data_IF_577442570829
#
_entry.id   IF_577442570829
#
_cell.length_a   1.000
_cell.length_b   1.000
_cell.length_c   1.000
_cell.angle_alpha   90.00
_cell.angle_beta   90.00
_cell.angle_gamma   90.00
#
_symmetry.space_group_name_H-M   'P 1'
#
loop_
_entity.id
_entity.type
_entity.pdbx_description
1 polymer ?
#
# COMPACT_ATOMS: atom_id res chain seq x y z
N UNK A 1 10.81 -22.80 -4.28
CA UNK A 1 9.63 -22.62 -4.74
C UNK A 1 9.13 -23.60 -2.72
N UNK A 2 8.90 -22.64 -1.71
CA UNK A 2 8.84 -23.23 -0.34
C UNK A 2 7.29 -23.18 -0.17
N UNK A 3 6.42 -24.09 1.11
CA UNK A 3 4.84 -24.60 1.22
C UNK A 3 5.45 -23.09 1.80
N UNK A 4 3.70 -22.47 2.13
CA UNK A 4 3.87 -21.41 2.48
C UNK A 4 4.02 -21.39 3.98
N UNK A 5 3.47 -22.34 4.39
CA UNK A 5 3.22 -22.92 6.00
C UNK A 5 4.48 -22.67 6.20
N UNK A 6 6.06 -23.28 5.62
CA UNK A 6 7.20 -22.74 6.32
C UNK A 6 7.24 -21.36 6.45
N UNK A 7 7.17 -20.25 5.49
CA UNK A 7 7.24 -19.35 5.71
C UNK A 7 6.49 -18.21 6.85
N UNK A 8 5.05 -19.14 7.39
CA UNK A 8 4.64 -18.73 8.59
C UNK A 8 5.20 -19.28 10.01
N UNK A 9 5.62 -20.41 9.84
CA UNK A 9 6.67 -21.01 10.84
C UNK A 9 8.05 -20.26 10.97
N UNK A 10 8.29 -19.63 10.32
CA UNK A 10 9.56 -18.65 10.43
C UNK A 10 9.38 -17.01 10.46
N UNK A 11 7.94 -16.86 10.98
CA UNK A 11 7.16 -15.79 11.13
C UNK A 11 7.19 -15.82 12.70
N UNK A 12 7.23 -17.20 13.57
CA UNK A 12 7.25 -17.24 14.78
C UNK A 12 5.56 -18.05 15.09
N UNK A 13 4.83 -18.37 13.87
CA UNK A 13 3.55 -19.38 14.28
C UNK A 13 3.73 -20.48 14.21
N UNK A 14 4.47 -21.59 15.40
CA UNK A 14 5.47 -22.31 15.49
C UNK A 14 4.26 -24.08 15.69
N UNK A 15 3.29 -23.86 15.62
CA UNK A 15 2.42 -24.80 15.95
C UNK A 15 1.08 -24.92 14.83
N UNK A 16 1.11 -26.44 14.63
CA UNK A 16 -0.43 -26.60 13.29
C UNK A 16 -1.20 -26.11 13.77
N UNK A 17 -1.60 -26.47 14.42
CA UNK A 17 -3.12 -25.77 15.31
C UNK A 17 -2.73 -24.93 15.42
N UNK A 18 -2.19 -23.59 15.77
CA UNK A 18 -2.48 -22.10 15.79
C UNK A 18 -1.99 -21.88 13.78
N UNK A 19 -1.19 -22.35 13.28
CA UNK A 19 -1.41 -21.82 11.82
C UNK A 19 -3.08 -22.48 11.06
N UNK A 20 -3.21 -23.68 11.10
CA UNK A 20 -4.90 -23.66 11.17
C UNK A 20 -5.66 -22.97 11.39
N UNK A 21 -5.70 -22.84 13.02
CA UNK A 21 -6.83 -21.48 13.31
C UNK A 21 -6.89 -20.29 12.55
N UNK A 22 -5.31 -19.65 12.44
CA UNK A 22 -5.29 -18.70 11.72
C UNK A 22 -6.30 -18.90 10.27
N UNK A 23 -6.45 -19.48 9.68
CA UNK A 23 -7.30 -19.71 8.56
C UNK A 23 -8.66 -20.52 8.81
N UNK A 24 -8.90 -20.63 9.98
CA UNK A 24 -10.02 -20.97 10.18
C UNK A 24 -10.42 -22.52 9.94
N UNK A 25 -9.40 -23.57 9.74
CA UNK A 25 -9.33 -24.66 9.87
C UNK A 25 -9.58 -25.69 7.98
N UNK A 26 -9.36 -24.64 7.02
CA UNK A 26 -9.68 -24.39 5.42
C UNK A 26 -8.64 -26.14 5.23
N UNK A 27 -9.17 -26.69 4.48
CA UNK A 27 -8.72 -28.08 3.87
C UNK A 27 -7.31 -27.70 3.51
N UNK A 28 -7.22 -26.67 2.54
CA UNK A 28 -5.81 -26.40 1.74
C UNK A 28 -4.72 -25.94 2.12
N UNK A 29 -5.08 -25.69 3.59
CA UNK A 29 -4.00 -25.40 4.48
C UNK A 29 -3.62 -26.84 5.50
N UNK A 30 -4.57 -27.55 5.32
CA UNK A 30 -4.05 -28.91 5.84
C UNK A 30 -3.15 -29.73 4.82
N UNK A 31 -3.81 -29.53 3.97
CA UNK A 31 -2.89 -30.24 2.89
C UNK A 31 -1.62 -29.85 2.58
N UNK A 32 -0.97 -28.46 2.41
CA UNK A 32 0.30 -27.74 2.87
C UNK A 32 0.83 -27.77 3.92
N UNK A 33 0.02 -28.30 5.17
CA UNK A 33 1.02 -28.41 6.41
C UNK A 33 1.30 -29.86 5.70
N UNK A 34 0.84 -30.64 5.28
CA UNK A 34 0.81 -32.05 5.06
C UNK A 34 2.40 -32.39 4.33
N UNK A 35 2.29 -31.49 3.18
CA UNK A 35 3.63 -30.86 2.45
C UNK A 35 4.90 -30.45 2.80
N UNK A 36 4.48 -29.88 4.60
CA UNK A 36 5.46 -28.85 4.71
C UNK A 36 6.93 -29.76 5.88
N UNK A 37 8.00 -29.59 5.20
CA UNK A 37 9.30 -30.85 6.03
C UNK A 37 9.47 -30.20 7.09
N UNK A 38 9.04 -28.61 7.57
CA UNK A 38 9.42 -28.24 8.73
C UNK A 38 8.46 -28.19 10.05
N UNK A 39 9.20 -28.95 11.63
CA UNK A 39 8.33 -28.84 12.19
C UNK A 39 8.18 -27.42 12.96
N UNK A 40 9.37 -26.75 13.48
CA UNK A 40 9.12 -25.79 14.26
C UNK A 40 9.84 -24.46 13.31
N UNK A 41 10.15 -22.83 13.86
CA UNK A 41 10.71 -21.63 13.51
C UNK A 41 11.96 -21.85 12.92
N UNK A 42 12.76 -22.76 13.79
CA UNK A 42 14.50 -23.12 13.56
C UNK A 42 14.46 -23.58 12.32
N UNK A 43 13.81 -24.66 12.33
CA UNK A 43 13.94 -25.51 11.21
C UNK A 43 13.60 -24.86 9.81
N UNK A 44 12.35 -24.15 9.92
CA UNK A 44 11.46 -23.06 8.76
C UNK A 44 12.74 -22.03 8.09
N UNK A 45 13.41 -21.78 9.47
CA UNK A 45 14.34 -20.65 9.31
C UNK A 45 15.70 -20.92 8.17
N UNK A 46 16.10 -22.16 9.59
CA UNK A 46 17.37 -22.44 8.14
C UNK A 46 16.63 -23.16 6.95
N UNK A 47 15.76 -23.26 6.67
CA UNK A 47 15.36 -24.09 5.27
C UNK A 47 15.10 -23.09 4.06
N UNK A 48 14.96 -21.85 4.88
CA UNK A 48 14.61 -20.51 3.86
C UNK A 48 15.96 -20.42 3.66
N UNK A 49 16.85 -19.93 4.67
CA UNK A 49 18.18 -19.55 4.57
C UNK A 49 18.90 -20.22 3.80
N UNK A 50 18.80 -21.77 3.60
CA UNK A 50 19.55 -22.72 2.61
C UNK A 50 19.51 -22.44 1.09
N UNK A 51 18.16 -21.83 1.19
CA UNK A 51 17.54 -21.72 -0.35
C UNK A 51 18.09 -20.47 -0.94
N UNK A 52 17.94 -18.99 0.50
CA UNK A 52 18.63 -17.57 -0.05
C UNK A 52 19.74 -17.82 -0.24
N UNK A 53 20.52 -18.56 0.46
CA UNK A 53 22.32 -18.53 0.95
C UNK A 53 22.27 -19.54 0.62
N UNK A 54 22.46 -20.51 -0.34
CA UNK A 54 23.34 -21.89 -0.13
C UNK A 54 24.72 -21.87 0.24
N UNK A 55 25.30 -21.17 -0.18
CA UNK A 55 27.06 -21.00 -0.01
C UNK A 55 27.34 -20.72 1.38
N UNK A 56 26.50 -20.53 2.69
CA UNK A 56 26.84 -19.71 3.86
C UNK A 56 26.08 -20.96 4.60
N UNK A 57 26.69 -21.06 5.76
CA UNK A 57 25.95 -22.03 6.71
C UNK A 57 25.13 -21.42 7.47
N UNK A 58 23.85 -22.08 7.82
CA UNK A 58 23.10 -21.46 8.53
C UNK A 58 23.40 -21.76 9.99
N UNK A 59 23.07 -20.65 10.76
CA UNK A 59 23.30 -20.67 12.38
C UNK A 59 21.92 -19.76 12.20
N UNK A 60 21.03 -19.77 13.51
CA UNK A 60 19.90 -19.74 14.31
C UNK A 60 20.02 -18.40 14.25
N UNK A 61 20.96 -17.54 14.82
CA UNK A 61 20.71 -16.23 15.06
C UNK A 61 20.94 -15.25 13.79
N UNK A 62 21.81 -15.85 13.09
CA UNK A 62 22.24 -15.17 11.41
C UNK A 62 20.89 -15.34 10.50
N UNK A 63 20.13 -16.38 10.61
CA UNK A 63 19.13 -16.51 9.43
C UNK A 63 18.00 -15.72 10.15
N UNK A 64 17.28 -15.91 11.65
CA UNK A 64 16.69 -14.88 12.16
C UNK A 64 16.98 -13.70 11.64
N UNK A 65 17.80 -13.03 12.14
CA UNK A 65 18.31 -11.46 11.50
C UNK A 65 18.42 -11.06 10.08
N UNK A 66 18.57 -12.12 8.95
CA UNK A 66 18.07 -11.89 7.55
C UNK A 66 16.69 -11.39 7.28
N UNK A 67 15.86 -12.47 7.91
CA UNK A 67 14.46 -12.56 7.65
C UNK A 67 13.87 -11.43 8.13
N UNK A 68 13.96 -10.82 9.25
CA UNK A 68 13.66 -9.84 10.05
C UNK A 68 13.93 -8.62 9.08
N UNK A 69 15.94 -8.86 8.37
CA UNK A 69 16.07 -7.52 7.78
C UNK A 69 15.58 -7.46 6.02
N UNK A 70 15.14 -8.48 5.99
CA UNK A 70 14.53 -8.78 4.62
C UNK A 70 13.00 -7.84 4.04
N UNK A 71 12.50 -8.36 5.45
CA UNK A 71 10.39 -8.30 5.51
C UNK A 71 10.24 -6.95 6.31
N UNK A 72 10.82 -7.32 8.08
CA UNK A 72 10.37 -6.22 8.74
C UNK A 72 11.25 -5.38 9.31
N UNK A 73 12.26 -4.97 8.70
CA UNK A 73 13.15 -3.81 9.18
C UNK A 73 12.97 -3.00 7.93
N UNK A 74 12.37 -1.51 9.06
CA UNK A 74 12.05 0.18 8.23
C UNK A 74 12.85 0.33 7.19
N UNK A 75 14.56 -0.01 7.81
CA UNK A 75 15.87 0.58 7.03
C UNK A 75 15.88 -0.04 5.61
N UNK A 76 15.21 -1.01 5.49
CA UNK A 76 15.41 -1.43 4.53
C UNK A 76 14.30 -2.42 3.40
N UNK A 77 13.32 -2.34 3.99
CA UNK A 77 11.95 -2.74 3.47
C UNK A 77 11.45 -1.82 3.57
N UNK A 78 10.67 -0.53 2.63
CA UNK A 78 10.09 0.57 2.71
C UNK A 78 8.80 0.47 1.55
N UNK A 79 7.69 0.25 2.29
CA UNK A 79 6.52 0.46 1.08
C UNK A 79 5.84 1.83 0.54
N UNK A 80 7.17 2.67 1.15
CA UNK A 80 6.04 4.02 1.37
C UNK A 80 4.67 4.25 1.53
N UNK A 81 4.32 5.47 2.20
CA UNK A 81 3.18 5.88 2.22
C UNK A 81 1.69 5.24 1.37
N UNK A 82 2.17 4.99 -0.10
CA UNK A 82 1.13 4.49 -0.76
C UNK A 82 1.64 2.85 -0.76
N UNK A 83 1.97 2.68 -0.98
CA UNK A 83 2.14 1.19 -1.13
C UNK A 83 1.73 0.96 0.55
N UNK A 84 1.80 1.20 1.61
CA UNK A 84 0.88 0.88 2.52
C UNK A 84 -0.38 1.16 2.60
N UNK A 85 -0.70 2.67 2.04
CA UNK A 85 -2.23 3.15 1.57
C UNK A 85 -2.98 1.65 0.60
N UNK A 86 -2.00 1.51 -0.47
CA UNK A 86 -2.72 0.06 -1.61
C UNK A 86 -2.72 -1.32 -0.46
N UNK A 87 -2.37 -1.60 0.34
CA UNK A 87 -2.42 -2.78 0.92
C UNK A 87 -3.37 -3.07 1.63
N UNK A 88 -3.62 -1.83 2.54
CA UNK A 88 -4.30 -1.52 3.33
C UNK A 88 -6.20 -1.74 2.84
N UNK A 89 -5.96 -1.20 1.49
CA UNK A 89 -7.18 -0.86 0.78
C UNK A 89 -7.58 -2.16 0.22
N UNK A 90 -6.58 -3.11 -0.26
CA UNK A 90 -6.98 -3.96 -0.70
C UNK A 90 -7.54 -5.75 -0.10
N UNK A 91 -6.55 -5.03 0.83
CA UNK A 91 -7.32 -6.35 1.92
C UNK A 91 -8.59 -5.63 3.01
N UNK A 92 -8.83 -4.76 2.58
CA UNK A 92 -10.25 -4.14 3.31
C UNK A 92 -11.75 -5.36 3.08
N UNK A 93 -11.74 -5.50 4.74
CA UNK A 93 -12.79 -6.38 4.43
C UNK A 93 -14.24 -5.74 4.06
N UNK A 94 -14.68 -4.99 3.56
CA UNK A 94 -15.54 -4.43 3.11
C UNK A 94 -15.67 -4.73 1.24
N UNK A 95 -14.70 -4.35 0.93
CA UNK A 95 -14.42 -5.06 -0.58
C UNK A 95 -14.73 -6.25 -0.68
N UNK A 96 -14.62 -7.52 0.07
CA UNK A 96 -14.51 -8.81 0.23
C UNK A 96 -16.44 -9.17 0.53
N UNK A 97 -16.78 -8.81 1.39
CA UNK A 97 -18.26 -8.88 2.04
C UNK A 97 -19.34 -8.39 1.79
N UNK A 98 -19.38 -7.36 0.67
CA UNK A 98 -20.26 -6.52 0.88
C UNK A 98 -21.19 -7.32 -0.37
N UNK A 99 -22.46 -7.03 -0.46
CA UNK A 99 -23.37 -7.60 -1.33
C UNK A 99 -23.30 -9.82 -1.34
N UNK A 100 -22.32 -10.04 -0.32
CA UNK A 100 -22.50 -11.42 -0.09
C UNK A 100 -23.55 -11.94 1.06
N UNK A 101 -23.38 -13.27 0.58
CA UNK A 101 -24.52 -14.05 1.46
C UNK A 101 -24.10 -14.95 2.58
N UNK A 102 -24.15 -14.35 4.00
CA UNK A 102 -24.25 -14.74 5.23
C UNK A 102 -24.20 -16.38 5.27
N UNK A 103 -23.22 -17.06 5.95
CA UNK A 103 -23.75 -18.59 6.43
C UNK A 103 -24.04 -18.82 7.43
N UNK A 104 -23.39 -17.88 8.90
CA UNK A 104 -23.95 -18.46 10.19
C UNK A 104 -24.35 -16.69 10.74
N UNK A 105 -25.27 -16.58 11.56
CA UNK A 105 -25.59 -15.62 12.35
C UNK A 105 -24.97 -15.08 12.66
N UNK A 106 -25.03 -13.45 12.25
CA UNK A 106 -23.65 -12.03 12.90
C UNK A 106 -24.32 -11.70 14.40
N UNK A 107 -23.43 -12.22 15.52
CA UNK A 107 -24.15 -12.01 16.62
C UNK A 107 -22.67 -10.92 17.05
N UNK A 108 -23.19 -9.91 17.71
CA UNK A 108 -22.55 -8.64 18.28
C UNK A 108 -22.17 -9.05 19.28
N UNK A 109 -20.46 -8.69 19.58
CA UNK A 109 -19.67 -9.57 20.95
C UNK A 109 -20.47 -8.79 22.16
N UNK A 110 -20.32 -7.97 21.81
CA UNK A 110 -20.62 -6.93 23.38
C UNK A 110 -22.55 -6.86 23.61
N UNK A 111 -23.05 -7.15 22.65
CA UNK A 111 -24.92 -6.80 23.08
C UNK A 111 -24.93 -8.16 22.84
N UNK A 112 -24.38 -9.30 22.85
CA UNK A 112 -24.94 -10.64 21.75
C UNK A 112 -26.22 -10.58 21.16
N UNK A 113 -26.25 -9.52 20.61
CA UNK A 113 -27.55 -9.43 20.07
C UNK A 113 -27.57 -9.85 18.32
N UNK A 114 -28.45 -10.59 17.41
CA UNK A 114 -27.72 -11.32 16.29
C UNK A 114 -28.04 -9.82 15.48
N UNK A 115 -26.85 -9.05 14.89
CA UNK A 115 -27.21 -8.19 13.59
C UNK A 115 -27.64 -8.97 12.40
N UNK A 116 -27.42 -9.56 11.98
CA UNK A 116 -27.73 -10.34 11.07
C UNK A 116 -27.99 -11.83 10.81
N UNK A 117 -29.03 -12.51 10.37
CA UNK A 117 -28.82 -14.06 10.39
C UNK A 117 -28.80 -14.83 8.85
N UNK A 118 -28.31 -15.61 9.60
CA UNK A 118 -27.90 -16.79 7.79
C UNK A 118 -28.46 -16.91 6.81
N UNK A 119 -27.98 -16.38 5.43
CA UNK A 119 -28.88 -16.69 4.52
C UNK A 119 -29.52 -15.07 3.90
N UNK A 120 -28.77 -13.93 4.32
CA UNK A 120 -29.03 -12.59 4.27
C UNK A 120 -27.97 -12.34 3.68
N UNK A 121 -28.79 -11.32 2.80
CA UNK A 121 -27.00 -10.49 2.13
C UNK A 121 -26.83 -9.27 2.97
N UNK A 122 -25.45 -8.60 3.02
CA UNK A 122 -24.86 -7.96 3.55
C UNK A 122 -24.84 -6.61 2.86
N UNK A 123 -25.65 -5.33 3.50
CA UNK A 123 -25.76 -4.11 3.24
C UNK A 123 -25.10 -3.29 3.22
N UNK A 124 -24.38 -2.02 2.91
CA UNK A 124 -24.29 -1.53 3.41
C UNK A 124 -24.46 -0.60 4.95
N UNK A 125 -25.84 -0.49 5.34
CA UNK A 125 -26.03 -0.36 6.80
C UNK A 125 -25.37 -1.43 8.08
N UNK A 126 -26.03 -2.56 7.20
CA UNK A 126 -25.69 -4.05 8.03
C UNK A 126 -24.07 -3.69 7.94
N UNK A 127 -23.32 -3.92 7.25
CA UNK A 127 -21.32 -3.63 7.23
C UNK A 127 -20.92 -2.42 7.87
N UNK A 128 -21.64 -1.29 8.11
CA UNK A 128 -21.53 -0.59 9.08
C UNK A 128 -21.94 -0.49 10.39
N UNK A 129 -22.96 -1.60 11.24
CA UNK A 129 -22.88 -2.24 12.01
C UNK A 129 -22.03 -3.26 12.25
N UNK A 130 -21.56 -4.20 11.90
CA UNK A 130 -20.63 -5.18 11.86
C UNK A 130 -18.73 -4.45 11.88
N UNK A 131 -18.63 -3.66 11.34
CA UNK A 131 -17.62 -2.74 12.04
C UNK A 131 -17.21 -2.45 13.22
N UNK A 132 -19.01 -1.48 13.32
CA UNK A 132 -19.13 -0.88 14.76
C UNK A 132 -19.24 -1.88 16.05
N UNK A 133 -19.09 -3.00 15.92
CA UNK A 133 -19.45 -4.13 17.04
C UNK A 133 -18.12 -4.85 16.90
N UNK A 134 -17.33 -4.34 16.23
CA UNK A 134 -15.90 -4.79 16.29
C UNK A 134 -15.69 -6.53 15.93
N UNK A 135 -16.32 -6.91 15.11
CA UNK A 135 -16.21 -8.55 14.94
C UNK A 135 -14.82 -8.61 13.88
N UNK A 136 -14.61 -9.74 14.72
CA UNK A 136 -12.39 -10.13 13.51
C UNK A 136 -12.83 -11.27 12.31
N UNK A 137 -14.18 -11.84 12.65
CA UNK A 137 -13.73 -12.61 11.14
C UNK A 137 -16.27 -12.85 10.97
N UNK A 138 -16.04 -13.07 9.53
CA UNK A 138 -17.41 -13.38 9.15
C UNK A 138 -17.27 -14.46 8.18
N UNK A 139 -18.08 -15.52 8.07
CA UNK A 139 -18.46 -16.36 7.56
C UNK A 139 -19.76 -16.22 6.44
N UNK A 140 -18.98 -16.08 5.08
CA UNK A 140 -20.15 -15.99 3.72
C UNK A 140 -20.11 -17.10 2.74
N UNK A 141 -21.08 -17.31 2.29
CA UNK A 141 -21.31 -18.17 1.11
C UNK A 141 -20.62 -17.68 -0.15
N UNK A 142 -19.82 -18.45 -0.69
CA UNK A 142 -19.38 -18.53 -2.03
C UNK A 142 -20.39 -18.52 -3.30
N UNK A 143 -19.82 -18.59 -4.60
CA UNK A 143 -20.76 -19.20 -5.84
C UNK A 143 -21.22 -20.28 -5.86
N UNK A 144 -20.30 -21.45 -4.93
CA UNK A 144 -21.08 -22.80 -4.87
C UNK A 144 -21.56 -22.91 -3.80
N UNK A 145 -22.15 -22.20 -2.63
CA UNK A 145 -22.79 -22.27 -1.51
C UNK A 145 -21.91 -23.21 -0.58
N UNK A 146 -20.37 -23.17 -0.71
CA UNK A 146 -19.41 -23.41 0.08
C UNK A 146 -19.35 -22.17 1.35
N UNK A 147 -19.12 -22.81 2.76
CA UNK A 147 -19.03 -21.55 3.54
C UNK A 147 -17.18 -20.63 3.90
N UNK A 148 -17.30 -19.87 3.26
CA UNK A 148 -15.49 -19.12 3.50
C UNK A 148 -15.77 -18.16 4.82
N UNK A 149 -14.29 -18.19 5.04
CA UNK A 149 -14.35 -17.30 6.36
C UNK A 149 -13.25 -16.22 5.95
N UNK A 150 -14.25 -14.92 6.11
CA UNK A 150 -13.73 -13.54 5.59
C UNK A 150 -13.10 -12.75 6.89
N UNK A 151 -11.91 -12.52 7.03
CA UNK A 151 -10.92 -11.89 8.60
C UNK A 151 -11.03 -10.25 8.43
N UNK A 152 -11.43 -9.58 8.86
CA UNK A 152 -11.58 -8.24 9.22
C UNK A 152 -10.03 -7.97 9.69
N UNK A 153 -9.18 -7.91 8.85
CA UNK A 153 -7.67 -7.50 8.44
C UNK A 153 -7.32 -6.14 8.90
N UNK A 154 -7.10 -5.63 10.41
CA UNK A 154 -7.03 -4.07 11.08
C UNK A 154 -5.75 -3.70 10.77
N UNK A 155 -5.75 -2.44 10.14
CA UNK A 155 -4.70 -1.67 10.23
C UNK A 155 -3.94 -1.43 11.51
N UNK A 156 -3.18 -2.53 12.00
CA UNK A 156 -3.23 -2.41 13.68
C UNK A 156 -2.10 -3.87 13.97
N UNK A 157 -0.98 -3.54 14.65
CA UNK A 157 0.04 -4.59 14.59
C UNK A 157 0.66 -4.78 15.91
N UNK A 158 0.94 -6.13 16.31
CA UNK A 158 1.43 -5.91 17.68
C UNK A 158 3.04 -6.66 18.00
N UNK A 159 3.80 -4.87 18.44
CA UNK A 159 4.87 -4.95 18.17
C UNK A 159 5.52 -5.29 19.72
N UNK A 160 6.82 -6.34 19.45
CA UNK A 160 7.28 -6.29 21.22
C UNK A 160 8.35 -5.15 21.41
N UNK A 161 7.82 -4.36 22.72
CA UNK A 161 9.16 -3.03 22.83
C UNK A 161 10.17 -3.33 23.06
N UNK A 162 11.07 -4.93 23.07
CA UNK A 162 12.29 -4.84 23.36
C UNK A 162 12.44 -5.76 22.13
N UNK A 163 13.26 -5.28 21.30
CA UNK A 163 14.04 -6.32 20.28
C UNK A 163 14.63 -7.06 20.99
N UNK A 164 14.28 -8.21 20.62
CA UNK A 164 15.31 -9.98 21.35
C UNK A 164 16.36 -9.88 20.18
N UNK A 165 16.95 -9.50 19.57
CA UNK A 165 18.14 -9.50 19.07
C UNK A 165 19.16 -8.35 20.00
N UNK A 166 18.95 -7.32 20.42
CA UNK A 166 19.60 -6.21 20.46
C UNK A 166 19.30 -6.08 22.05
N UNK A 167 18.57 -6.49 22.60
CA UNK A 167 18.00 -6.21 24.04
C UNK A 167 17.98 -4.30 24.48
N UNK A 168 18.01 -3.42 23.49
CA UNK A 168 17.47 -2.10 24.07
C UNK A 168 15.89 -2.24 22.81
N UNK A 169 15.54 -0.96 23.05
CA UNK A 169 13.96 -0.80 22.61
C UNK A 169 14.12 -0.64 21.06
N UNK A 170 13.03 -1.51 20.56
CA UNK A 170 12.64 -2.07 18.94
C UNK A 170 12.41 -0.57 17.92
N UNK A 171 13.83 0.10 17.31
CA UNK A 171 14.10 0.82 16.79
C UNK A 171 12.69 1.00 15.68
N UNK A 172 12.36 0.06 15.32
CA UNK A 172 10.69 0.22 14.30
C UNK A 172 9.62 0.68 15.27
N UNK A 173 9.45 0.84 16.56
CA UNK A 173 8.15 1.32 17.45
C UNK A 173 8.95 3.30 17.31
N UNK A 174 9.89 3.48 17.03
CA UNK A 174 9.77 4.48 17.20
C UNK A 174 9.43 5.74 15.93
N UNK A 175 8.67 6.44 16.71
CA UNK A 175 7.91 7.27 15.64
C UNK A 175 6.46 6.63 15.34
N UNK A 176 6.47 5.52 15.86
CA UNK A 176 5.13 4.90 15.23
C UNK A 176 3.78 5.45 15.91
N UNK A 177 2.34 5.45 15.74
CA UNK A 177 1.17 5.93 16.18
C UNK A 177 0.53 5.16 17.25
N UNK A 178 0.38 5.47 18.46
CA UNK A 178 -0.07 4.01 19.11
C UNK A 178 -1.87 3.69 18.79
N UNK A 179 -1.87 2.56 18.47
CA UNK A 179 -3.37 2.30 18.00
C UNK A 179 -4.40 1.90 19.31
N UNK A 180 -3.56 1.70 20.76
CA UNK A 180 -4.47 1.78 21.69
C UNK A 180 -4.08 2.54 22.92
N UNK A 181 -5.00 2.69 23.96
CA UNK A 181 -4.86 3.58 25.05
C UNK A 181 -3.51 3.00 26.09
N UNK A 182 -2.67 3.18 26.51
CA UNK A 182 -1.42 2.69 27.38
C UNK A 182 -2.07 3.10 28.87
N UNK A 183 -2.53 2.80 29.61
CA UNK A 183 -2.62 2.58 30.88
C UNK A 183 -2.02 2.13 32.08
N UNK A 184 -1.42 2.92 32.53
CA UNK A 184 -0.29 2.09 33.86
C UNK A 184 -0.84 1.18 34.42
N UNK A 185 -1.08 0.00 34.99
CA UNK A 185 -1.64 -0.83 35.66
C UNK A 185 -1.41 -0.18 36.83
N UNK A 186 -0.31 0.47 37.58
CA UNK A 186 0.03 0.77 39.00
C UNK A 186 -0.44 2.29 39.62
N UNK A 187 -0.37 3.04 38.51
CA UNK A 187 -1.25 4.35 38.83
C UNK A 187 -2.45 4.93 38.44
N UNK A 188 -3.33 4.06 37.18
CA UNK A 188 -4.13 4.15 36.58
C UNK A 188 -4.35 5.50 35.85
N UNK A 189 -2.99 6.05 35.46
CA UNK A 189 -2.60 7.30 34.64
C UNK A 189 -2.15 6.63 33.15
N UNK A 190 -3.31 7.44 31.97
CA UNK A 190 -3.36 7.01 30.60
C UNK A 190 -1.94 7.82 30.16
N UNK A 191 -0.88 6.67 30.28
CA UNK A 191 1.02 6.94 29.60
C UNK A 191 0.81 7.75 28.35
N UNK A 192 -0.48 7.13 27.70
CA UNK A 192 0.24 7.63 26.23
C UNK A 192 -1.70 7.22 25.45
N UNK A 193 -2.43 8.15 24.82
CA UNK A 193 -3.90 8.19 24.07
C UNK A 193 -2.99 7.80 22.76
N UNK A 194 -4.56 7.33 22.35
CA UNK A 194 -5.00 6.51 20.88
C UNK A 194 -4.36 7.77 20.28
N UNK A 195 -3.38 7.20 18.88
CA UNK A 195 -2.60 8.75 18.15
C UNK A 195 -1.72 9.26 18.37
N UNK A 196 -1.54 9.14 19.52
CA UNK A 196 -0.05 9.76 20.01
C UNK A 196 1.39 9.10 19.46
N UNK A 197 2.51 9.77 19.34
CA UNK A 197 3.43 9.20 18.65
C UNK A 197 4.16 8.92 19.92
N UNK A 198 4.91 7.39 19.80
CA UNK A 198 5.77 6.82 20.46
C UNK A 198 6.90 7.40 20.36
N UNK A 199 7.44 7.89 21.83
CA UNK A 199 8.76 9.16 21.46
C UNK A 199 9.61 8.03 22.37
N UNK A 200 10.88 8.11 22.08
CA UNK A 200 11.61 7.24 23.26
C UNK A 200 11.89 6.95 24.66
N UNK A 201 11.20 8.36 25.01
CA UNK A 201 11.01 8.68 26.33
C UNK A 201 9.72 7.87 26.48
N UNK A 202 8.84 7.87 26.01
CA UNK A 202 7.55 7.20 26.44
C UNK A 202 7.75 5.78 26.53
N UNK A 203 8.05 5.24 25.52
CA UNK A 203 8.44 3.54 25.11
C UNK A 203 9.27 3.06 26.46
N UNK A 204 10.47 3.77 26.92
CA UNK A 204 11.12 3.49 28.47
C UNK A 204 9.68 3.59 29.67
N UNK A 205 9.38 4.21 29.49
CA UNK A 205 7.82 4.33 30.39
C UNK A 205 6.89 2.83 30.16
N UNK A 206 6.47 2.93 28.56
CA UNK A 206 6.00 1.80 28.75
C UNK A 206 6.49 0.11 28.61
N UNK A 207 7.99 0.18 28.67
CA UNK A 207 8.89 -0.91 28.71
C UNK A 207 8.12 -1.54 30.05
N UNK A 208 8.19 -1.00 31.66
CA UNK A 208 7.77 -1.13 32.74
C UNK A 208 6.63 -1.80 32.76
N UNK A 209 5.29 -1.19 31.92
CA UNK A 209 3.78 -1.94 32.27
C UNK A 209 3.72 -3.38 31.15
N UNK A 210 4.18 -3.12 29.62
CA UNK A 210 3.84 -4.13 29.09
C UNK A 210 4.76 -4.73 28.36
N UNK A 211 4.82 -5.50 27.60
CA UNK A 211 5.73 -6.03 27.00
C UNK A 211 5.26 -6.05 24.92
N UNK A 212 4.63 -6.16 24.68
CA UNK A 212 3.79 -5.62 23.91
C UNK A 212 2.88 -4.31 23.30
N UNK A 213 2.80 -3.86 22.50
CA UNK A 213 1.81 -2.81 22.18
C UNK A 213 1.48 -2.87 20.43
N UNK A 214 -0.13 -2.56 20.95
CA UNK A 214 -0.45 -2.36 19.40
C UNK A 214 -0.43 -1.18 18.61
N UNK A 215 0.30 -0.92 17.41
CA UNK A 215 0.40 0.15 17.04
C UNK A 215 -0.60 0.05 15.77
N UNK A 216 -0.29 1.74 15.16
CA UNK A 216 -0.77 1.66 13.66
C UNK A 216 1.04 1.17 12.56
N UNK A 217 0.03 -0.10 11.36
CA UNK A 217 1.18 -0.50 10.85
C UNK A 217 1.84 0.42 10.12
N UNK A 218 3.17 0.77 9.86
CA UNK A 218 3.73 1.51 9.49
C UNK A 218 4.37 1.05 8.13
N UNK A 219 5.44 2.09 7.17
CA UNK A 219 5.69 2.17 6.06
C UNK A 219 6.64 0.31 5.95
N UNK A 220 6.98 -0.24 6.52
CA UNK A 220 7.36 -1.66 6.78
C UNK A 220 6.16 -2.59 6.69
N UNK A 221 6.38 -3.68 5.89
CA UNK A 221 5.70 -4.92 6.17
C UNK A 221 5.53 -5.27 7.69
N UNK A 222 4.25 -5.41 8.22
CA UNK A 222 3.53 -6.01 9.34
C UNK A 222 3.68 -7.82 9.16
N UNK A 223 3.88 -8.46 10.16
CA UNK A 223 3.70 -10.19 10.18
C UNK A 223 2.18 -10.33 9.57
N UNK A 224 1.67 -9.54 10.03
CA UNK A 224 -0.24 -9.46 10.09
C UNK A 224 -0.47 -9.06 8.99
N UNK A 225 -0.07 -8.76 7.91
CA UNK A 225 -0.11 -8.68 6.86
C UNK A 225 0.34 -9.41 5.27
N UNK A 226 1.34 -10.21 6.06
CA UNK A 226 1.91 -11.71 4.96
C UNK A 226 0.52 -12.47 5.44
N UNK A 227 0.03 -12.52 6.70
CA UNK A 227 -1.00 -13.73 7.05
C UNK A 227 -2.32 -12.75 6.56
N UNK A 228 -2.68 -12.20 6.40
CA UNK A 228 -3.56 -11.43 5.58
C UNK A 228 -4.07 -11.51 3.74
N UNK A 229 -2.24 -11.29 3.83
CA UNK A 229 -2.38 -11.52 2.17
C UNK A 229 -2.53 -12.95 1.89
N UNK A 230 -1.93 -14.24 2.88
CA UNK A 230 -1.91 -15.28 2.75
C UNK A 230 -4.00 -15.80 2.82
N UNK A 231 -4.40 -14.88 3.28
CA UNK A 231 -5.91 -15.57 4.11
C UNK A 231 -6.63 -15.14 2.54
N UNK A 232 -6.09 -13.97 2.28
CA UNK A 232 -6.80 -13.14 0.83
C UNK A 232 -6.17 -14.34 -0.26
N UNK A 233 -5.44 -14.57 -0.25
CA UNK A 233 -5.33 -15.60 -1.47
C UNK A 233 -6.07 -17.02 -1.42
N UNK A 234 -5.76 -17.46 -0.19
CA UNK A 234 -7.03 -19.10 0.09
C UNK A 234 -8.68 -18.39 -0.20
N UNK A 235 -9.13 -17.21 0.04
CA UNK A 235 -10.49 -16.67 -0.22
C UNK A 235 -10.48 -16.55 -2.00
N UNK A 236 -9.50 -16.03 -2.17
CA UNK A 236 -9.96 -15.63 -4.17
C UNK A 236 -9.84 -17.27 -4.49
N UNK A 237 -9.12 -17.95 -4.18
CA UNK A 237 -9.57 -19.49 -4.82
C UNK A 237 -10.73 -20.22 -4.83
N UNK A 238 -11.36 -19.90 -3.43
CA UNK A 238 -12.32 -19.92 -3.14
C UNK A 238 -13.84 -19.07 -4.11
N UNK A 239 -13.31 -18.06 -4.44
CA UNK A 239 -13.85 -17.54 -5.65
C UNK A 239 -14.63 -16.25 -4.72
N UNK A 240 -13.73 -15.38 -3.53
CA UNK A 240 -14.35 -14.81 -2.79
C UNK A 240 -12.56 -13.39 -3.04
N UNK A 241 -13.18 -12.30 -3.45
CA UNK A 241 -12.51 -11.42 -4.02
C UNK A 241 -12.65 -10.94 -5.18
N UNK A 242 -11.34 -10.07 -5.56
CA UNK A 242 -11.35 -9.93 -7.28
C UNK A 242 -9.75 -9.70 -7.27
N UNK A 243 -8.92 -9.96 -8.82
CA UNK A 243 -7.95 -9.89 -9.27
C UNK A 243 -7.38 -8.42 -9.49
N UNK A 244 -6.29 -8.34 -9.58
CA UNK A 244 -5.87 -6.95 -9.60
C UNK A 244 -5.53 -6.94 -11.40
N UNK A 245 -6.30 -5.85 -12.24
CA UNK A 245 -5.24 -4.99 -13.39
C UNK A 245 -4.82 -4.84 -12.87
N UNK A 246 -3.21 -4.78 -13.89
CA UNK A 246 -2.20 -4.02 -13.81
C UNK A 246 -2.12 -2.70 -14.81
N UNK A 247 -2.69 -2.69 -15.49
CA UNK A 247 -2.60 -1.48 -16.24
C UNK A 247 -3.87 -0.50 -15.90
N UNK A 248 -4.62 -0.77 -14.88
CA UNK A 248 -5.90 -0.18 -14.05
C UNK A 248 -4.76 1.21 -13.82
N UNK A 249 -5.17 2.43 -13.62
CA UNK A 249 -4.63 3.75 -13.44
C UNK A 249 -4.40 3.85 -11.62
N UNK A 250 -5.19 3.16 -11.19
CA UNK A 250 -5.34 3.01 -9.78
C UNK A 250 -4.22 2.02 -9.12
N UNK A 251 -3.79 1.01 -10.15
CA UNK A 251 -2.20 0.35 -9.99
C UNK A 251 -1.13 1.02 -10.13
N UNK A 252 -0.96 1.91 -11.51
CA UNK A 252 -0.20 2.43 -12.03
C UNK A 252 0.13 3.83 -11.57
N UNK A 253 1.27 4.01 -10.72
CA UNK A 253 1.28 5.77 -10.43
C UNK A 253 2.20 6.64 -11.18
N UNK A 254 2.05 7.39 -10.79
CA UNK A 254 2.94 8.71 -11.75
C UNK A 254 4.23 9.04 -10.43
N UNK A 255 5.71 8.66 -10.91
CA UNK A 255 6.69 8.84 -9.81
C UNK A 255 7.06 11.08 -10.41
N UNK A 256 6.99 11.58 -9.18
CA UNK A 256 6.78 12.95 -10.13
C UNK A 256 8.54 13.44 -9.76
N UNK A 257 9.16 14.27 -10.36
CA UNK A 257 10.76 14.77 -10.35
C UNK A 257 11.04 14.48 -8.89
N UNK A 258 10.22 15.51 -8.21
CA UNK A 258 10.78 15.20 -6.25
C UNK A 258 10.76 14.33 -5.52
N UNK A 259 9.86 13.08 -6.08
CA UNK A 259 9.94 11.56 -5.78
C UNK A 259 11.36 11.02 -6.21
N UNK A 260 11.58 11.38 -7.77
CA UNK A 260 12.65 10.41 -7.86
C UNK A 260 14.19 11.41 -7.91
N UNK A 261 13.83 12.78 -7.04
CA UNK A 261 15.20 13.18 -6.78
C UNK A 261 15.16 12.83 -5.04
N UNK A 262 14.52 12.61 -5.13
CA UNK A 262 14.11 12.29 -3.26
C UNK A 262 14.93 11.16 -2.99
N UNK A 263 14.62 9.65 -4.02
CA UNK A 263 14.90 8.39 -4.05
C UNK A 263 16.88 8.49 -4.56
N UNK A 264 17.44 9.27 -4.99
CA UNK A 264 18.42 9.38 -5.23
C UNK A 264 19.31 9.83 -4.43
N UNK A 265 18.84 10.80 -3.62
CA UNK A 265 18.58 11.76 -2.49
C UNK A 265 18.95 10.95 -1.09
N UNK A 266 18.30 10.06 -0.76
CA UNK A 266 18.35 8.57 0.07
C UNK A 266 19.57 7.58 -0.40
N UNK A 267 19.93 7.22 -1.59
CA UNK A 267 20.97 6.49 -1.68
C UNK A 267 22.01 7.22 -1.52
N UNK A 268 22.25 8.28 -1.69
CA UNK A 268 23.39 9.24 -1.86
C UNK A 268 23.89 9.44 0.12
N UNK A 269 22.58 9.73 0.56
CA UNK A 269 22.84 10.01 2.31
C UNK A 269 23.07 8.40 2.73
N UNK A 270 22.70 7.20 2.01
CA UNK A 270 22.73 6.04 2.70
C UNK A 270 24.48 5.54 2.42
N UNK A 271 24.81 5.83 1.00
CA UNK A 271 26.05 5.83 0.88
C UNK A 271 26.91 6.46 2.02
N UNK A 272 27.03 7.81 2.28
CA UNK A 272 27.62 8.94 3.26
C UNK A 272 27.55 8.17 4.65
N UNK A 273 26.09 7.57 5.20
CA UNK A 273 25.77 6.70 6.36
C UNK A 273 27.20 5.66 6.37
N UNK A 274 27.41 4.78 5.73
CA UNK A 274 28.54 3.69 5.43
C UNK A 274 30.15 4.41 5.44
N UNK A 275 29.94 5.86 5.06
CA UNK A 275 31.62 6.30 5.38
C UNK A 275 31.46 6.60 6.41
N UNK A 276 30.77 7.42 7.42
CA UNK A 276 30.34 8.06 8.46
C UNK A 276 30.89 6.75 9.49
N UNK A 277 29.76 5.30 9.13
CA UNK A 277 30.02 4.34 9.95
C UNK A 277 31.49 3.67 10.05
N UNK A 278 32.25 3.88 9.16
CA UNK A 278 33.86 3.60 8.61
C UNK A 278 34.30 4.46 9.36
N UNK A 279 34.10 5.50 9.43
CA UNK A 279 35.37 6.85 10.26
C UNK A 279 35.01 6.67 11.58
N UNK A 280 34.10 6.23 12.06
CA UNK A 280 33.84 6.44 13.34
C UNK A 280 34.40 4.94 14.17
N UNK A 281 34.57 3.93 13.05
CA UNK A 281 35.32 2.84 13.96
C UNK A 281 36.73 2.91 13.36
N UNK A 282 37.26 4.16 13.06
CA UNK A 282 38.76 3.90 12.54
C UNK A 282 39.63 4.79 13.51
N UNK A 283 38.50 6.25 13.95
CA UNK A 283 39.29 7.17 14.85
C UNK A 283 39.37 7.15 16.35
N UNK A 284 40.88 6.53 16.87
CA UNK A 284 40.79 6.25 18.30
C UNK A 284 40.25 6.69 19.47
N UNK A 285 39.99 8.25 19.54
CA UNK A 285 40.22 9.39 20.02
C UNK A 285 38.59 9.36 19.78
N UNK A 286 37.44 8.83 20.84
CA UNK A 286 35.90 9.54 20.28
C UNK A 286 35.78 10.82 21.25
N UNK A 287 36.36 11.34 22.20
CA UNK A 287 36.34 12.61 22.33
C UNK A 287 36.19 13.99 21.98
N UNK A 288 37.08 13.85 20.50
CA UNK A 288 37.61 14.83 19.84
C UNK A 288 36.87 15.01 18.32
N UNK A 289 35.29 13.69 18.42
CA UNK A 289 35.01 13.39 17.00
C UNK A 289 34.11 15.02 16.90
N UNK A 290 34.43 15.63 15.66
CA UNK A 290 33.32 16.42 15.43
C UNK A 290 32.52 16.11 13.78
N UNK A 291 31.32 16.05 13.91
CA UNK A 291 30.35 16.11 12.74
C UNK A 291 30.92 16.43 11.22
N UNK A 292 31.46 17.45 11.58
CA UNK A 292 32.60 18.27 10.45
C UNK A 292 33.56 17.18 9.67
N UNK A 293 34.28 16.62 10.62
CA UNK A 293 35.21 15.50 10.22
C UNK A 293 34.68 13.83 10.00
N UNK A 294 33.41 13.73 10.20
CA UNK A 294 32.98 12.35 9.87
C UNK A 294 32.37 12.78 8.24
N UNK A 295 31.55 13.76 8.49
CA UNK A 295 30.43 13.92 7.03
C UNK A 295 31.53 14.14 5.56
N UNK A 296 31.20 13.48 4.73
CA UNK A 296 31.68 13.89 3.44
C UNK A 296 30.99 14.03 2.22
N UNK A 297 30.21 14.91 2.02
CA UNK A 297 29.36 15.01 0.55
C UNK A 297 29.86 14.51 -0.21
N UNK A 298 30.77 14.24 -1.03
CA UNK A 298 30.94 13.37 -2.06
C UNK A 298 30.42 12.58 -2.28
N UNK A 299 30.16 11.11 -2.29
CA UNK A 299 29.34 10.56 -2.15
C UNK A 299 27.74 11.28 -2.84
N UNK A 300 26.78 11.83 -1.98
CA UNK A 300 25.85 12.61 -2.52
C UNK A 300 25.75 13.31 -3.69
N UNK A 301 26.91 14.42 -3.75
CA UNK A 301 27.12 14.88 -4.84
C UNK A 301 26.89 14.00 -6.25
N UNK A 302 28.13 13.27 -6.22
CA UNK A 302 27.92 12.42 -7.36
C UNK A 302 26.80 11.51 -7.70
N UNK A 303 25.96 11.22 -6.84
CA UNK A 303 24.80 10.50 -7.35
C UNK A 303 23.84 11.84 -8.01
N UNK A 304 23.47 13.11 -7.42
CA UNK A 304 22.83 14.02 -7.77
C UNK A 304 23.66 13.88 -9.17
N UNK A 305 24.65 14.43 -9.05
CA UNK A 305 25.21 14.55 -10.70
C UNK A 305 25.19 13.93 -11.73
N UNK A 306 25.51 12.37 -11.45
CA UNK A 306 24.73 11.49 -12.43
C UNK A 306 23.30 11.35 -12.08
N UNK A 307 22.79 11.56 -11.85
CA UNK A 307 20.93 11.69 -12.35
C UNK A 307 20.59 12.41 -13.18
N UNK A 308 21.19 13.59 -13.01
CA UNK A 308 20.91 15.22 -13.81
C UNK A 308 22.00 14.82 -15.33
N UNK A 309 22.87 13.92 -15.35
CA UNK A 309 23.74 14.09 -15.92
C UNK A 309 23.94 12.96 -16.95
N UNK A 310 22.93 11.46 -16.86
CA UNK A 310 22.81 10.45 -17.43
C UNK A 310 21.65 9.57 -16.88
N UNK A 311 21.02 10.45 -17.08
CA UNK A 311 19.86 9.42 -16.47
C UNK A 311 19.02 9.26 -17.91
N UNK A 312 18.23 8.79 -18.05
CA UNK A 312 16.96 8.92 -19.11
C UNK A 312 16.00 9.38 -18.54
N UNK A 313 15.44 9.29 -17.59
CA UNK A 313 14.52 11.06 -17.51
C UNK A 313 14.79 12.33 -17.08
N UNK A 314 16.11 12.46 -17.34
CA UNK A 314 17.00 13.70 -17.30
C UNK A 314 17.26 14.50 -18.70
N UNK A 315 16.01 14.57 -19.50
CA UNK A 315 15.93 15.24 -20.80
C UNK A 315 16.57 16.37 -21.14
N UNK A 316 17.06 16.23 -22.47
CA UNK A 316 16.92 17.55 -23.13
C UNK A 316 15.99 18.20 -23.46
N UNK A 317 15.57 19.58 -23.13
CA UNK A 317 14.79 20.15 -23.57
C UNK A 317 14.12 20.52 -25.16
N UNK A 318 12.99 20.03 -25.42
CA UNK A 318 12.71 20.38 -27.23
C UNK A 318 12.02 21.53 -26.47
N UNK A 319 12.52 22.77 -27.50
CA UNK A 319 12.44 24.03 -27.34
C UNK A 319 12.05 24.45 -28.69
N UNK A 320 11.62 23.86 -29.70
CA UNK A 320 11.58 23.91 -30.70
C UNK A 320 9.98 25.55 -31.36
N UNK A 321 9.04 25.26 -30.08
CA UNK A 321 8.22 26.01 -29.89
C UNK A 321 7.35 26.26 -28.66
N UNK A 322 6.82 26.70 -28.05
CA UNK A 322 6.16 26.87 -26.80
C UNK A 322 5.28 25.53 -26.53
N UNK A 323 4.26 25.29 -27.55
CA UNK A 323 3.93 23.93 -27.73
C UNK A 323 4.49 22.96 -27.12
N UNK A 324 6.14 22.30 -27.88
CA UNK A 324 7.07 21.44 -28.00
C UNK A 324 6.96 21.72 -26.32
N UNK A 325 7.50 22.80 -25.75
CA UNK A 325 8.14 22.88 -24.04
C UNK A 325 6.86 22.57 -23.44
N UNK A 326 6.02 23.24 -23.30
CA UNK A 326 4.79 22.35 -22.45
C UNK A 326 4.56 20.92 -22.66
N UNK A 327 4.48 20.64 -24.08
CA UNK A 327 4.05 19.14 -23.85
C UNK A 327 5.03 18.06 -23.21
N UNK A 328 6.53 19.11 -23.36
CA UNK A 328 7.80 17.82 -22.91
C UNK A 328 7.36 18.00 -21.33
N UNK A 329 7.14 19.41 -21.14
CA UNK A 329 7.02 19.14 -19.19
C UNK A 329 6.11 18.63 -18.64
N UNK A 330 4.74 17.98 -19.59
CA UNK A 330 3.82 17.26 -19.11
C UNK A 330 3.77 15.68 -19.80
N UNK A 331 4.83 15.13 -20.19
CA UNK A 331 5.02 13.79 -20.73
C UNK A 331 5.19 13.07 -19.75
N UNK A 332 4.47 12.12 -19.98
CA UNK A 332 4.62 11.31 -19.21
C UNK A 332 5.08 9.76 -19.98
N UNK A 333 6.14 9.13 -19.27
CA UNK A 333 7.07 7.90 -19.65
C UNK A 333 7.21 6.44 -18.76
N UNK A 334 6.61 5.22 -19.60
CA UNK A 334 6.90 4.09 -18.67
C UNK A 334 8.33 3.30 -18.61
N UNK A 335 9.20 3.89 -19.53
CA UNK A 335 10.85 4.19 -19.99
C UNK A 335 11.45 4.62 -18.62
N UNK A 336 12.64 3.69 -17.72
CA UNK A 336 13.25 4.40 -16.96
C UNK A 336 13.60 3.48 -15.70
N UNK A 337 14.79 3.76 -15.18
CA UNK A 337 14.63 2.90 -14.08
C UNK A 337 13.73 3.01 -12.69
N UNK A 338 13.31 1.54 -12.76
CA UNK A 338 12.23 0.96 -12.02
C UNK A 338 10.96 0.66 -12.83
N UNK A 339 11.17 1.63 -13.79
CA UNK A 339 9.90 1.14 -14.75
C UNK A 339 9.81 0.16 -16.17
N UNK A 340 9.51 -0.22 -16.87
CA UNK A 340 10.07 -1.15 -17.56
C UNK A 340 10.65 -0.79 -19.22
N UNK A 341 11.41 -2.04 -19.54
CA UNK A 341 12.16 -1.71 -20.78
C UNK A 341 11.78 -2.24 -22.21
N UNK A 342 11.77 -1.30 -22.88
CA UNK A 342 11.17 -1.36 -24.58
C UNK A 342 10.97 -2.88 -25.01
N UNK A 343 11.93 -3.66 -24.49
CA UNK A 343 11.55 -5.13 -24.87
C UNK A 343 11.05 -5.85 -24.08
N UNK A 344 10.57 -5.60 -22.84
CA UNK A 344 10.12 -6.27 -22.33
C UNK A 344 8.21 -5.86 -21.71
N UNK A 345 8.03 -4.63 -22.91
CA UNK A 345 6.90 -4.05 -22.61
C UNK A 345 5.69 -4.39 -23.82
N UNK A 346 5.19 -5.66 -23.12
CA UNK A 346 4.09 -6.31 -24.40
C UNK A 346 3.17 -5.27 -24.74
N UNK A 347 2.15 -5.89 -25.43
CA UNK A 347 0.99 -4.73 -26.28
C UNK A 347 0.21 -3.98 -25.31
N UNK A 348 -0.34 -5.18 -24.62
CA UNK A 348 -1.10 -4.69 -23.60
C UNK A 348 -1.40 -3.47 -22.92
N UNK A 349 0.32 -3.14 -22.36
CA UNK A 349 0.71 -2.18 -21.73
C UNK A 349 1.01 -0.89 -22.25
N UNK A 350 1.04 -1.50 -23.82
CA UNK A 350 0.69 -0.10 -24.49
C UNK A 350 -0.39 0.30 -25.45
N UNK A 351 -1.76 -0.43 -25.00
CA UNK A 351 -2.88 0.14 -25.74
C UNK A 351 -3.46 0.97 -24.80
N UNK A 352 -4.47 1.51 -25.04
CA UNK A 352 -5.29 2.08 -24.72
C UNK A 352 -6.00 2.05 -23.70
N UNK A 353 -5.98 2.03 -22.14
CA UNK A 353 -6.83 1.60 -21.02
C UNK A 353 -8.14 2.55 -20.76
N UNK A 354 -9.08 2.14 -20.24
CA UNK A 354 -10.82 2.59 -20.41
C UNK A 354 -10.42 3.75 -19.14
N UNK A 355 -9.37 3.70 -17.89
CA UNK A 355 -9.08 4.28 -17.02
C UNK A 355 -8.08 5.41 -17.63
N UNK A 356 -8.04 5.63 -18.61
CA UNK A 356 -7.16 6.98 -18.99
C UNK A 356 -7.54 8.06 -19.51
N UNK A 357 -9.29 7.78 -19.38
CA UNK A 357 -9.77 8.82 -20.14
C UNK A 357 -10.13 10.27 -19.13
N UNK A 358 -9.91 11.50 -19.50
CA UNK A 358 -9.63 12.16 -18.47
C UNK A 358 -7.98 12.41 -17.94
N UNK A 359 -7.01 11.61 -18.29
CA UNK A 359 -6.19 11.48 -17.50
C UNK A 359 -5.30 11.61 -18.08
N UNK A 360 -4.90 10.84 -19.09
CA UNK A 360 -3.93 10.36 -20.20
C UNK A 360 -4.14 10.22 -21.57
N UNK A 361 -4.28 11.65 -21.96
CA UNK A 361 -4.31 11.28 -24.02
C UNK A 361 -4.46 10.47 -24.25
N UNK A 362 -4.99 9.73 -25.12
CA UNK A 362 -5.32 8.47 -26.22
C UNK A 362 -4.48 8.46 -27.25
N UNK A 363 -4.58 10.21 -28.12
CA UNK A 363 -4.09 10.17 -28.95
C UNK A 363 -2.43 10.62 -29.13
N UNK A 364 -2.06 11.51 -28.45
CA UNK A 364 -0.74 11.77 -28.63
C UNK A 364 0.34 11.11 -27.51
N UNK A 365 0.58 10.43 -28.76
CA UNK A 365 1.68 8.73 -28.44
C UNK A 365 3.05 9.09 -29.68
N UNK A 366 3.95 8.67 -29.28
CA UNK A 366 5.15 8.91 -30.62
C UNK A 366 4.62 7.43 -31.85
N UNK A 367 4.33 7.40 -33.04
CA UNK A 367 3.89 6.48 -33.61
C UNK A 367 5.25 5.74 -33.74
N UNK A 368 6.44 5.89 -33.30
CA UNK A 368 7.55 4.94 -33.33
C UNK A 368 7.32 3.65 -32.73
N UNK A 369 8.82 3.43 -32.36
CA UNK A 369 9.25 2.32 -31.12
C UNK A 369 8.78 2.38 -29.67
N UNK A 370 8.24 3.75 -29.85
CA UNK A 370 8.00 4.36 -27.88
C UNK A 370 6.68 4.31 -28.21
N UNK A 371 5.25 3.77 -29.15
CA UNK A 371 3.86 3.90 -28.95
C UNK A 371 3.77 3.30 -27.91
N UNK A 372 2.65 4.11 -27.01
CA UNK A 372 1.77 3.67 -26.09
C UNK A 372 2.59 3.99 -24.70
N UNK A 373 3.89 3.84 -25.07
CA UNK A 373 4.84 3.69 -23.58
C UNK A 373 5.46 5.50 -23.31
N UNK A 374 5.23 6.13 -24.37
CA UNK A 374 5.43 7.88 -24.29
C UNK A 374 3.34 8.51 -24.18
N UNK A 375 3.33 9.35 -22.96
CA UNK A 375 2.08 10.01 -23.22
C UNK A 375 2.34 11.17 -22.78
N UNK A 376 0.88 12.09 -23.03
CA UNK A 376 0.97 13.52 -22.37
C UNK A 376 -0.12 13.44 -21.00
N UNK A 377 -0.05 13.95 -20.38
CA UNK A 377 -1.16 14.50 -19.10
C UNK A 377 -2.72 14.91 -20.40
N UNK A 378 -3.39 14.86 -19.58
CA UNK A 378 -4.97 15.57 -20.20
C UNK A 378 -4.55 17.14 -19.35
N UNK A 379 -5.84 17.69 -20.17
CA UNK A 379 -5.61 19.40 -19.73
C UNK A 379 -5.74 19.66 -18.44
N UNK A 380 -6.77 18.45 -17.79
CA UNK A 380 -7.53 18.80 -16.44
C UNK A 380 -7.28 17.88 -15.25
N UNK A 381 -6.36 16.79 -15.91
CA UNK A 381 -5.70 15.80 -14.93
C UNK A 381 -4.54 16.49 -14.01
N UNK A 382 -4.52 16.27 -12.50
CA UNK A 382 -3.42 16.30 -11.91
C UNK A 382 -3.14 15.25 -11.10
N UNK A 383 -1.69 15.08 -10.32
CA UNK A 383 -1.69 14.64 -9.67
C UNK A 383 -1.29 14.46 -8.37
N UNK A 384 -2.30 13.62 -7.86
CA UNK A 384 -2.37 13.74 -5.93
C UNK A 384 -1.02 13.40 -5.18
N UNK A 385 -1.07 14.16 -3.78
CA UNK A 385 0.45 13.46 -3.17
C UNK A 385 0.66 11.88 -2.74
N UNK A 386 0.13 10.78 -3.96
CA UNK A 386 0.13 9.47 -3.61
C UNK A 386 0.84 9.37 -4.79
N UNK A 387 1.01 9.98 -5.96
CA UNK A 387 1.21 10.16 -6.98
C UNK A 387 0.35 9.28 -8.46
N UNK A 388 -0.98 9.34 -7.99
CA UNK A 388 -2.29 8.37 -8.82
C UNK A 388 -3.00 9.95 -9.51
N UNK A 389 -3.67 9.25 -10.52
CA UNK A 389 -4.20 11.03 -11.67
C UNK A 389 -5.38 10.99 -10.94
N UNK A 390 -5.74 12.00 -11.30
CA UNK A 390 -6.77 12.38 -10.95
C UNK A 390 -7.60 13.23 -12.53
N UNK A 391 -8.90 13.54 -12.06
CA UNK A 391 -9.33 14.15 -13.28
C UNK A 391 -10.87 14.88 -12.67
N UNK A 392 -11.42 15.99 -13.01
CA UNK A 392 -12.28 16.68 -12.12
C UNK A 392 -13.83 16.24 -12.47
N UNK A 393 -14.64 16.23 -12.38
CA UNK A 393 -16.17 15.89 -12.58
C UNK A 393 -17.06 16.61 -11.80
N UNK A 394 -18.33 17.07 -12.32
CA UNK A 394 -19.14 17.76 -11.72
C UNK A 394 -20.41 16.89 -10.40
N UNK A 395 -20.55 16.81 -9.61
CA UNK A 395 -21.27 16.08 -8.70
C UNK A 395 -22.64 16.53 -8.98
N UNK A 396 -23.29 15.00 -9.01
CA UNK A 396 -25.22 15.14 -9.65
C UNK A 396 -25.86 14.54 -8.53
N UNK A 397 -26.92 15.20 -7.65
CA UNK A 397 -27.20 14.93 -6.31
C UNK A 397 -28.86 15.02 -6.62
N UNK A 398 -29.76 14.38 -6.90
CA UNK A 398 -30.82 13.86 -6.84
C UNK A 398 -31.37 13.92 -8.72
N UNK A 399 -30.45 13.88 -9.43
CA UNK A 399 -30.72 14.16 -10.59
C UNK A 399 -30.49 15.40 -11.05
N UNK A 400 -29.61 16.09 -10.11
CA UNK A 400 -29.31 18.25 -10.54
C UNK A 400 -27.81 17.78 -10.79
N UNK A 401 -27.43 18.82 -11.55
CA UNK A 401 -25.92 18.85 -11.40
C UNK A 401 -25.31 20.25 -10.41
N UNK A 402 -24.66 20.05 -9.49
CA UNK A 402 -23.98 20.82 -8.74
C UNK A 402 -22.91 22.06 -9.17
N UNK A 403 -22.82 22.66 -9.47
CA UNK A 403 -21.33 23.83 -9.89
C UNK A 403 -20.17 22.94 -8.72
N UNK A 404 -20.47 21.99 -7.66
CA UNK A 404 -19.25 21.71 -6.83
C UNK A 404 -18.05 20.65 -7.41
N UNK A 405 -17.36 20.93 -8.32
CA UNK A 405 -16.05 20.06 -9.05
C UNK A 405 -15.58 19.46 -7.93
N UNK A 406 -15.44 17.83 -8.22
CA UNK A 406 -14.58 16.89 -7.14
C UNK A 406 -13.80 16.07 -8.52
N UNK A 407 -12.21 16.05 -7.60
CA UNK A 407 -11.35 15.48 -8.47
C UNK A 407 -11.51 13.92 -8.04
N UNK A 408 -11.41 12.74 -8.63
CA UNK A 408 -11.68 11.55 -8.83
C UNK A 408 -10.64 10.62 -9.16
N UNK A 409 -9.62 10.11 -8.48
CA UNK A 409 -8.78 8.79 -8.53
C UNK A 409 -9.44 7.55 -9.82
N UNK A 410 -8.60 6.93 -10.47
CA UNK A 410 -9.21 5.86 -11.25
C UNK A 410 -10.14 4.76 -10.37
N UNK A 411 -9.56 4.92 -9.29
CA UNK A 411 -10.16 3.45 -8.56
C UNK A 411 -11.74 4.34 -7.84
N UNK A 412 -11.55 5.45 -7.47
CA UNK A 412 -12.91 6.44 -6.97
C UNK A 412 -13.75 6.49 -7.93
N UNK A 413 -13.40 6.68 -9.60
CA UNK A 413 -14.48 6.78 -10.46
C UNK A 413 -15.12 5.60 -10.91
N UNK A 414 -14.52 4.39 -10.52
CA UNK A 414 -15.31 2.90 -11.02
C UNK A 414 -16.73 3.14 -9.62
N UNK A 415 -16.07 3.66 -8.94
CA UNK A 415 -17.77 3.60 -7.81
C UNK A 415 -18.85 4.22 -8.32
N UNK A 416 -19.04 5.15 -9.09
CA UNK A 416 -19.71 6.03 -9.82
C UNK A 416 -19.80 5.56 -11.11
N UNK A 417 -21.69 5.71 -11.73
CA UNK A 417 -21.74 5.90 -12.75
C UNK A 417 -21.38 7.05 -13.38
N UNK A 418 -20.75 7.20 -14.29
CA UNK A 418 -20.24 8.77 -15.16
C UNK A 418 -21.28 9.46 -16.15
N UNK A 419 -21.60 10.12 -16.23
CA UNK A 419 -22.58 10.43 -17.34
C UNK A 419 -21.75 11.79 -18.08
N UNK A 420 -21.75 11.32 -19.86
CA UNK A 420 -21.46 12.14 -20.72
C UNK A 420 -21.80 13.84 -20.40
N UNK A 421 -20.75 14.48 -20.84
CA UNK A 421 -21.04 16.34 -21.12
C UNK A 421 -22.21 16.56 -22.23
N UNK A 422 -22.39 15.64 -22.68
CA UNK A 422 -23.62 16.28 -24.06
C UNK A 422 -24.85 15.28 -23.74
N UNK A 423 -25.13 15.34 -22.94
CA UNK A 423 -26.44 14.96 -21.89
C UNK A 423 -27.08 16.64 -21.71
N UNK A 424 -28.43 16.15 -22.78
CA UNK A 424 -29.83 17.02 -22.87
C UNK A 424 -30.16 17.48 -21.24
N UNK A 425 -29.90 18.24 -20.76
CA UNK A 425 -30.44 18.88 -19.11
C UNK A 425 -31.58 19.70 -19.31
N UNK A 426 -32.45 18.71 -19.23
CA UNK A 426 -34.30 19.73 -19.04
C UNK A 426 -34.31 20.94 -17.83
N UNK A 427 -33.87 22.00 -17.86
CA UNK A 427 -33.64 22.77 -17.07
C UNK A 427 -35.18 23.39 -16.65
N UNK A 428 -36.11 22.65 -15.76
CA UNK A 428 -37.12 22.41 -15.56
C UNK A 428 -37.88 24.22 -15.65
N UNK A 429 -37.11 25.27 -15.72
CA UNK A 429 -37.64 27.01 -16.47
C UNK A 429 -37.11 27.33 -17.11
N UNK A 430 -36.02 27.37 -17.89
CA UNK A 430 -35.21 28.04 -19.20
C UNK A 430 -34.47 26.95 -19.74
N UNK A 431 -34.85 27.01 -21.47
CA UNK A 431 -34.29 26.38 -21.99
C UNK A 431 -32.64 26.92 -22.67
N UNK A 432 -31.66 26.23 -21.99
CA UNK A 432 -30.32 26.74 -22.39
C UNK A 432 -29.70 25.59 -23.05
N UNK A 433 -29.99 25.28 -24.36
CA UNK A 433 -29.46 24.75 -25.57
C UNK A 433 -28.00 25.27 -25.02
N UNK A 434 -27.09 24.76 -24.77
CA UNK A 434 -25.52 24.59 -24.97
C UNK A 434 -25.14 24.47 -26.17
N UNK A 435 -25.55 25.36 -27.26
CA UNK A 435 -24.97 25.01 -29.11
C UNK A 435 -23.95 26.18 -29.42
N UNK A 436 -22.69 25.11 -29.55
CA UNK A 436 -21.07 25.94 -30.01
C UNK A 436 -21.15 27.09 -30.84
N UNK A 437 -22.23 27.46 -31.48
CA UNK A 437 -22.32 28.65 -32.44
C UNK A 437 -22.98 29.88 -31.83
N UNK A 438 -21.97 30.43 -31.70
CA UNK A 438 -22.31 32.31 -31.58
C UNK A 438 -23.90 33.03 -32.09
N UNK A 439 -24.90 33.17 -31.31
CA UNK A 439 -24.97 34.39 -31.22
C UNK A 439 -26.66 34.21 -30.45
N UNK A 440 -26.72 34.85 -29.27
CA UNK A 440 -27.94 34.78 -28.71
C UNK A 440 -28.83 35.60 -29.42
N UNK A 441 -29.96 35.85 -30.03
CA UNK A 441 -30.81 36.62 -30.09
C UNK A 441 -32.05 36.04 -29.49
N UNK A 442 -32.40 36.96 -28.43
CA UNK A 442 -33.61 36.96 -27.73
C UNK A 442 -34.89 36.63 -28.18
N UNK A 443 -35.63 35.98 -27.48
CA UNK A 443 -37.09 35.79 -27.95
C UNK A 443 -37.40 35.51 -26.39
N UNK A 444 -38.66 36.92 -26.29
CA UNK A 444 -39.38 36.86 -24.96
C UNK A 444 -40.61 36.52 -25.46
N UNK A 445 -41.91 36.03 -24.23
CA UNK A 445 -41.74 34.39 -23.85
C UNK A 445 -42.68 33.75 -24.48
#
# INVERSE_FOLDING_TARGET
KIPATTLLRALGYENNEEIMELFDYEEIVKTTLEKDSTANEKEALIEIFRRLRPSEPPTERNTRQLIYRLLLDSKRYDLAKVGRYKINRKLNFGDRILGKIVAEDIVDPGSNKIILKAEEKINQKIFSAIINSGIEKVKVLNSENETVTVFNEKDEAFMPIVDKLSEGINEGIIDTIAAEDIIDPKTGEVICSTGSKLTIALLYKIKECKEKIKIKKGPSLAREDIVASLRYLVNLYRGIGYIDDIDHLGNRRIKTVGELLQDQFYIGLSRMERVIRERMTIQPDVSAITPQALINARPLLATIRQFFGSSQLSQFMDQTNPLSEITHKRRLSALGPGGLTRERAGFEVRDVHHTHYGRICPIETPEGPNIGLIGSLCIYARVNELGFIETPYFKVTDGKITDEIVYLSADEEDKYRIAQINIIIKILNYSLVYNEKRKAQNVKP
#
